data_IF_287438703765
#
_entry.id   IF_287438703765
#
_cell.length_a   1.000
_cell.length_b   1.000
_cell.length_c   1.000
_cell.angle_alpha   90.00
_cell.angle_beta   90.00
_cell.angle_gamma   90.00
#
_symmetry.space_group_name_H-M   'P 1'
#
loop_
_entity.id
_entity.type
_entity.pdbx_description
1 polymer ?
#
# COMPACT_ATOMS: atom_id res chain seq x y z
N UNK A 1 1.59 6.82 -2.54
CA UNK A 1 1.18 5.13 -2.67
C UNK A 1 2.08 4.89 -3.93
N UNK A 2 3.05 4.12 -3.67
CA UNK A 2 4.06 4.29 -4.94
C UNK A 2 3.88 2.80 -5.33
N UNK A 3 4.29 1.79 -4.49
CA UNK A 3 4.08 0.66 -4.49
C UNK A 3 2.71 0.04 -4.64
N UNK A 4 1.57 1.46 -4.23
CA UNK A 4 0.59 0.60 -4.05
C UNK A 4 -0.26 0.17 -6.03
N UNK A 5 0.84 1.57 -6.98
CA UNK A 5 0.42 1.63 -7.79
C UNK A 5 0.56 -0.03 -8.82
N UNK A 6 1.87 -0.36 -8.20
CA UNK A 6 2.33 -2.00 -9.02
C UNK A 6 1.39 -3.03 -8.08
N UNK A 7 0.96 -2.63 -7.33
CA UNK A 7 -0.01 -4.07 -7.40
C UNK A 7 -1.64 -3.51 -7.98
N UNK A 8 -1.76 -2.77 -8.67
CA UNK A 8 -2.82 -2.05 -9.21
C UNK A 8 -3.14 -2.74 -10.51
N UNK A 9 -1.10 -2.74 -10.96
CA UNK A 9 -1.38 -3.19 -12.44
C UNK A 9 -1.73 -5.05 -12.84
N UNK A 10 -2.14 -5.33 -13.87
CA UNK A 10 -2.78 -6.54 -13.98
C UNK A 10 -1.61 -7.65 -14.34
N UNK A 11 -0.32 -6.15 -14.98
CA UNK A 11 0.27 -7.39 -15.96
C UNK A 11 1.97 -7.44 -14.71
N UNK A 12 1.83 -6.64 -13.32
CA UNK A 12 2.48 -7.07 -12.68
C UNK A 12 2.39 -8.15 -11.72
N UNK A 13 3.22 -9.14 -11.93
CA UNK A 13 2.64 -10.44 -10.74
C UNK A 13 3.31 -9.72 -9.29
N UNK A 14 2.67 -10.03 -8.11
CA UNK A 14 2.59 -9.96 -6.88
C UNK A 14 3.85 -9.92 -6.76
N UNK A 15 4.53 -11.49 -6.97
CA UNK A 15 5.89 -11.77 -6.77
C UNK A 15 6.91 -11.01 -7.20
N UNK A 16 6.36 -10.36 -8.46
CA UNK A 16 7.63 -9.23 -9.24
C UNK A 16 7.58 -8.09 -8.66
N UNK A 17 6.66 -7.38 -8.04
CA UNK A 17 6.87 -6.39 -7.08
C UNK A 17 7.40 -6.12 -6.21
N UNK A 18 7.92 -7.40 -5.57
CA UNK A 18 9.14 -7.34 -4.88
C UNK A 18 10.45 -7.44 -5.33
N UNK A 19 10.69 -7.61 -6.49
CA UNK A 19 12.21 -7.84 -7.42
C UNK A 19 11.91 -6.52 -7.69
N UNK A 20 11.63 -5.64 -8.20
CA UNK A 20 11.17 -4.26 -8.77
C UNK A 20 11.25 -3.53 -7.07
N UNK A 21 11.01 -3.67 -5.92
CA UNK A 21 11.29 -2.81 -4.52
C UNK A 21 12.92 -3.06 -4.57
N UNK A 22 13.33 -4.25 -5.10
CA UNK A 22 14.57 -4.60 -4.35
C UNK A 22 15.63 -4.20 -4.90
N UNK A 23 15.50 -4.15 -6.55
CA UNK A 23 16.02 -3.37 -7.87
C UNK A 23 16.20 -1.65 -7.42
N UNK A 24 15.12 -1.27 -7.78
CA UNK A 24 15.21 -0.32 -7.49
C UNK A 24 15.70 0.51 -6.16
N UNK A 25 15.75 -0.23 -4.77
CA UNK A 25 16.73 -0.17 -3.58
C UNK A 25 18.09 0.18 -3.81
N UNK A 26 18.31 -1.41 -4.51
CA UNK A 26 20.02 -1.90 -4.51
C UNK A 26 20.28 0.21 -5.70
N UNK A 27 19.94 0.24 -6.64
CA UNK A 27 20.03 1.25 -7.69
C UNK A 27 20.14 2.64 -6.64
N UNK A 28 19.18 3.13 -5.52
CA UNK A 28 19.01 3.76 -5.25
C UNK A 28 20.41 3.75 -4.23
N UNK A 29 20.62 2.74 -3.66
CA UNK A 29 21.53 2.89 -2.79
C UNK A 29 23.25 2.97 -3.33
N UNK A 30 23.61 2.53 -4.61
CA UNK A 30 24.58 2.80 -5.25
C UNK A 30 24.30 4.56 -5.58
N UNK A 31 23.40 4.95 -6.14
CA UNK A 31 23.63 6.37 -6.68
C UNK A 31 23.79 7.44 -5.16
N UNK A 32 22.68 7.30 -4.24
CA UNK A 32 22.92 8.19 -2.88
C UNK A 32 24.48 7.94 -2.06
N UNK A 33 24.93 6.63 -2.31
CA UNK A 33 26.41 6.68 -1.69
C UNK A 33 27.73 6.94 -2.52
N UNK A 34 27.52 6.76 -3.86
CA UNK A 34 28.16 7.56 -4.66
C UNK A 34 28.12 9.35 -4.60
N UNK A 35 27.16 9.92 -4.51
CA UNK A 35 26.57 11.35 -4.01
C UNK A 35 27.66 11.78 -2.60
N UNK A 36 26.81 11.04 -1.52
CA UNK A 36 27.40 11.22 -0.24
C UNK A 36 29.39 10.99 0.03
N UNK A 37 29.46 10.12 -0.95
CA UNK A 37 30.96 9.99 -0.93
C UNK A 37 31.95 11.50 -1.32
N UNK A 38 30.86 11.95 -2.40
CA UNK A 38 31.89 13.51 -3.40
C UNK A 38 31.38 14.37 -2.26
N UNK A 39 29.95 14.65 -1.69
CA UNK A 39 29.92 15.56 -1.06
C UNK A 39 30.54 15.52 0.86
N UNK A 40 30.72 14.14 0.79
CA UNK A 40 31.64 14.13 2.37
C UNK A 40 32.93 14.50 2.12
N UNK A 41 33.47 14.38 1.17
CA UNK A 41 35.02 14.51 0.48
C UNK A 41 35.20 16.13 0.37
N UNK A 42 34.34 16.66 -0.35
CA UNK A 42 34.20 18.27 -0.55
C UNK A 42 34.35 18.68 0.63
N UNK A 43 33.03 18.53 1.96
CA UNK A 43 33.12 19.05 3.23
C UNK A 43 34.44 18.95 3.81
N UNK A 44 35.22 17.53 3.99
CA UNK A 44 36.16 17.47 4.66
C UNK A 44 37.46 18.22 3.83
N UNK A 45 37.66 18.14 2.80
CA UNK A 45 38.38 19.34 2.32
C UNK A 45 38.45 20.47 3.16
N UNK A 46 37.10 21.35 2.83
CA UNK A 46 36.96 22.37 3.03
C UNK A 46 36.92 22.91 4.81
N UNK A 47 37.24 22.07 5.46
CA UNK A 47 37.39 21.45 6.74
C UNK A 47 36.22 22.38 7.41
N UNK A 48 34.67 21.74 7.19
CA UNK A 48 33.54 22.04 7.39
C UNK A 48 33.09 22.10 8.93
N UNK A 49 32.52 22.42 9.55
CA UNK A 49 32.21 22.14 10.70
C UNK A 49 31.67 20.65 11.15
N UNK A 50 32.39 19.45 12.29
CA UNK A 50 31.79 18.34 12.08
C UNK A 50 29.87 18.10 12.12
N UNK A 51 29.42 19.63 12.86
CA UNK A 51 27.89 19.26 13.32
C UNK A 51 27.27 19.22 11.78
N UNK A 52 27.73 20.47 10.74
CA UNK A 52 27.26 20.08 9.54
C UNK A 52 27.39 19.17 8.63
N UNK A 53 28.89 18.31 8.75
CA UNK A 53 28.93 17.49 8.43
C UNK A 53 27.91 15.89 8.86
N UNK A 54 27.72 15.81 10.20
CA UNK A 54 27.18 14.66 10.71
C UNK A 54 25.57 15.48 10.06
N UNK A 55 25.18 16.56 10.12
CA UNK A 55 23.46 16.69 9.83
C UNK A 55 23.32 16.28 8.41
N UNK A 56 24.49 17.24 7.76
CA UNK A 56 24.33 16.19 5.62
C UNK A 56 24.25 15.01 6.05
N UNK A 57 25.49 14.53 6.96
CA UNK A 57 25.43 12.66 6.41
C UNK A 57 24.10 12.17 6.73
N UNK A 58 23.15 12.25 7.79
CA UNK A 58 21.57 11.94 8.08
C UNK A 58 21.24 12.14 7.19
N UNK A 59 21.17 13.39 6.27
CA UNK A 59 20.27 13.63 5.18
C UNK A 59 20.01 12.57 4.50
N UNK A 60 21.09 12.16 4.04
CA UNK A 60 21.81 10.98 3.02
C UNK A 60 21.42 9.66 3.31
N UNK A 61 21.64 9.61 4.81
CA UNK A 61 21.62 8.16 5.10
C UNK A 61 19.35 7.99 5.39
N UNK A 62 18.29 8.79 5.30
CA UNK A 62 16.57 9.04 5.39
C UNK A 62 16.94 8.82 3.82
N UNK A 63 17.41 9.40 2.86
CA UNK A 63 17.00 8.84 1.41
C UNK A 63 17.36 7.57 0.90
N UNK A 64 18.64 7.07 1.05
CA UNK A 64 19.16 5.96 1.34
C UNK A 64 18.51 4.67 0.47
N UNK A 65 17.43 4.35 1.84
CA UNK A 65 15.95 3.57 1.98
C UNK A 65 15.27 3.79 2.10
N UNK A 66 14.78 4.54 0.93
CA UNK A 66 13.03 5.18 0.88
C UNK A 66 12.21 3.86 1.37
N UNK A 67 12.11 2.85 0.81
CA UNK A 67 11.83 1.18 1.14
C UNK A 67 11.68 0.52 2.90
N UNK A 68 12.83 0.90 3.71
CA UNK A 68 12.76 0.33 4.68
C UNK A 68 11.74 -0.12 5.52
N UNK A 69 10.76 1.05 5.79
CA UNK A 69 9.52 0.67 6.23
C UNK A 69 8.58 0.19 5.61
N UNK A 70 8.44 -0.08 3.88
CA UNK A 70 8.19 -0.67 3.17
C UNK A 70 7.98 -2.06 2.62
N UNK A 71 9.44 -2.80 3.09
CA UNK A 71 10.58 -3.71 2.02
C UNK A 71 9.68 -4.70 2.47
N UNK A 72 8.95 -5.52 3.41
CA UNK A 72 8.31 -6.19 3.27
C UNK A 72 6.57 -6.05 3.64
N UNK A 73 5.62 -6.96 2.69
CA UNK A 73 4.03 -7.45 2.90
C UNK A 73 4.12 -6.46 4.05
N UNK A 74 4.19 -7.45 5.34
CA UNK A 74 3.33 -7.50 6.45
C UNK A 74 4.00 -5.62 7.26
N UNK A 75 5.14 -5.11 6.78
CA UNK A 75 5.30 -3.96 7.29
C UNK A 75 4.47 -2.58 6.01
N UNK A 76 4.02 -2.97 5.21
CA UNK A 76 3.09 -2.54 4.23
C UNK A 76 2.04 -2.47 4.93
N UNK A 77 1.27 -3.75 4.84
CA UNK A 77 -0.06 -3.93 6.09
C UNK A 77 0.12 -2.61 7.57
N UNK A 78 1.17 -3.21 8.14
CA UNK A 78 1.71 -2.73 9.26
C UNK A 78 1.55 -0.67 9.17
N UNK A 79 1.97 -0.21 7.88
CA UNK A 79 1.85 1.39 7.48
C UNK A 79 0.80 1.61 6.96
N UNK A 80 -0.04 0.75 6.55
CA UNK A 80 -1.49 1.12 6.14
C UNK A 80 -2.46 1.22 7.05
N UNK A 81 -2.22 0.72 8.33
CA UNK A 81 -3.33 0.27 9.29
C UNK A 81 -2.60 1.73 10.10
N UNK A 82 -1.48 2.02 10.21
CA UNK A 82 -1.24 3.22 11.08
C UNK A 82 -1.54 4.54 10.50
N UNK A 83 -1.61 4.19 9.27
CA UNK A 83 -2.43 5.37 8.25
C UNK A 83 -3.95 5.43 8.33
N UNK A 84 -4.61 4.49 8.72
CA UNK A 84 -5.92 4.07 8.92
C UNK A 84 -6.51 4.28 7.63
N UNK A 85 -5.95 3.53 6.34
CA UNK A 85 -6.61 3.51 5.23
C UNK A 85 -6.65 2.12 4.68
N UNK A 86 -6.41 1.00 5.77
CA UNK A 86 -6.64 0.02 5.90
C UNK A 86 -8.15 -0.91 6.40
N UNK A 87 -8.51 -1.58 5.69
CA UNK A 87 -9.92 -1.94 6.33
C UNK A 87 -9.63 -3.71 6.26
N UNK A 88 -9.96 -3.97 7.81
CA UNK A 88 -9.37 -5.82 7.57
C UNK A 88 -10.37 -6.51 7.53
N UNK A 89 -10.51 -7.33 6.58
CA UNK A 89 -11.71 -8.17 6.24
C UNK A 89 -12.01 -8.83 7.37
N UNK A 90 -13.64 -9.02 7.23
CA UNK A 90 -14.40 -9.45 8.63
C UNK A 90 -14.20 -11.20 8.32
N UNK A 91 -13.92 -12.09 9.35
CA UNK A 91 -14.21 -13.62 9.14
C UNK A 91 -15.49 -13.50 8.97
N UNK A 92 -16.46 -14.59 8.53
CA UNK A 92 -17.69 -14.82 9.03
C UNK A 92 -17.40 -16.07 9.10
N UNK A 93 -18.18 -17.22 10.22
CA UNK A 93 -18.15 -18.58 10.31
C UNK A 93 -19.14 -19.37 9.53
N UNK A 94 -19.23 -20.12 8.46
CA UNK A 94 -20.18 -20.74 7.59
C UNK A 94 -20.37 -21.92 7.86
N UNK A 95 -19.49 -22.96 8.77
CA UNK A 95 -19.76 -24.27 8.95
C UNK A 95 -18.59 -24.49 9.18
N UNK A 96 -18.66 -26.04 9.00
CA UNK A 96 -17.36 -26.98 9.55
C UNK A 96 -17.76 -28.24 8.24
N UNK A 97 -15.91 -28.22 7.97
CA UNK A 97 -15.90 -29.44 6.62
C UNK A 97 -15.06 -30.29 7.52
N UNK A 98 -15.20 -31.58 7.69
CA UNK A 98 -14.73 -32.97 7.55
C UNK A 98 -13.59 -32.97 6.78
N UNK A 99 -12.12 -33.33 7.32
CA UNK A 99 -11.04 -33.33 6.37
C UNK A 99 -10.41 -34.54 6.91
N UNK A 100 -10.25 -35.66 5.83
CA UNK A 100 -9.88 -37.18 6.05
C UNK A 100 -8.27 -36.50 6.00
N UNK A 101 -7.71 -36.71 7.56
CA UNK A 101 -6.12 -36.90 7.70
C UNK A 101 -5.49 -38.01 8.29
N UNK A 102 -5.25 -38.71 6.74
CA UNK A 102 -4.39 -39.80 7.32
C UNK A 102 -2.86 -39.44 8.32
N UNK A 103 -3.38 -39.73 9.52
CA UNK A 103 -1.43 -39.84 10.57
C UNK A 103 -1.34 -41.19 10.63
N UNK A 104 -0.45 -41.83 10.44
CA UNK A 104 0.29 -43.25 11.28
C UNK A 104 -0.63 -44.21 11.37
N UNK A 105 -1.68 -44.75 10.11
CA UNK A 105 -2.35 -46.07 10.05
C UNK A 105 -3.75 -45.66 10.64
N UNK A 106 -3.80 -44.25 10.97
CA UNK A 106 -5.12 -43.70 11.68
C UNK A 106 -5.77 -43.07 11.06
N UNK A 107 -7.12 -43.07 10.54
CA UNK A 107 -7.73 -42.13 9.84
C UNK A 107 -8.45 -41.33 10.96
N UNK A 108 -8.12 -39.76 10.89
CA UNK A 108 -8.82 -39.09 12.32
C UNK A 108 -9.50 -37.91 11.18
N UNK A 109 -10.32 -37.83 11.70
CA UNK A 109 -11.67 -36.86 10.66
C UNK A 109 -11.51 -35.42 11.78
N UNK A 110 -10.75 -34.78 11.27
CA UNK A 110 -10.96 -33.52 12.17
C UNK A 110 -11.95 -32.93 11.55
N UNK A 111 -13.04 -31.44 12.54
CA UNK A 111 -14.01 -30.93 11.62
C UNK A 111 -12.84 -29.86 11.68
N UNK A 112 -12.83 -29.26 10.28
CA UNK A 112 -12.75 -27.80 10.37
C UNK A 112 -13.42 -27.17 9.78
N UNK A 113 -13.59 -25.71 10.61
CA UNK A 113 -14.04 -24.60 10.47
C UNK A 113 -13.66 -23.77 9.18
N UNK A 114 -14.73 -23.50 8.12
CA UNK A 114 -14.90 -22.45 7.01
C UNK A 114 -15.15 -21.16 7.57
N UNK A 115 -14.71 -20.32 6.79
CA UNK A 115 -15.08 -19.06 6.81
C UNK A 115 -15.07 -18.48 5.87
N UNK A 116 -15.72 -17.43 5.50
CA UNK A 116 -15.82 -16.28 4.22
C UNK A 116 -15.12 -14.91 5.06
N UNK A 117 -14.89 -14.56 4.30
CA UNK A 117 -14.32 -13.06 4.25
C UNK A 117 -15.02 -12.25 3.52
N UNK A 118 -14.91 -11.12 4.17
CA UNK A 118 -15.89 -9.80 3.88
C UNK A 118 -15.32 -8.15 3.76
N UNK A 119 -15.37 -7.49 3.02
CA UNK A 119 -14.99 -6.07 3.83
C UNK A 119 -16.54 -5.00 3.56
N UNK A 120 -16.69 -4.59 4.60
CA UNK A 120 -17.98 -3.57 5.17
C UNK A 120 -17.86 -2.36 3.92
N UNK A 121 -18.51 -2.16 2.91
CA UNK A 121 -18.80 -1.14 2.13
C UNK A 121 -18.88 0.34 2.48
N UNK A 122 -19.43 -0.04 3.89
CA UNK A 122 -19.90 1.48 4.76
C UNK A 122 -18.44 1.79 5.09
N UNK A 123 -17.52 0.87 5.88
CA UNK A 123 -16.10 1.27 6.43
C UNK A 123 -15.69 1.75 5.19
N UNK A 124 -15.43 1.19 3.67
CA UNK A 124 -14.70 1.88 2.89
C UNK A 124 -14.91 2.76 2.12
N UNK A 125 -16.19 3.12 2.06
CA UNK A 125 -17.36 4.35 1.70
C UNK A 125 -16.59 5.45 2.66
N UNK A 126 -16.56 5.65 3.66
CA UNK A 126 -15.89 6.63 4.90
C UNK A 126 -14.77 6.45 4.46
N UNK A 127 -13.77 5.80 4.47
CA UNK A 127 -12.15 6.09 4.40
C UNK A 127 -12.04 6.51 3.32
N UNK A 128 -12.78 6.06 1.66
CA UNK A 128 -12.90 7.01 0.74
C UNK A 128 -12.89 8.47 0.70
N UNK A 129 -14.44 8.95 1.15
CA UNK A 129 -14.77 10.31 1.16
C UNK A 129 -13.70 10.84 1.96
N UNK A 130 -12.74 10.22 3.67
CA UNK A 130 -12.22 11.16 4.23
C UNK A 130 -11.04 11.33 3.35
N UNK A 131 -10.93 11.13 2.03
CA UNK A 131 -9.43 11.23 1.67
C UNK A 131 -9.71 12.83 0.89
N UNK A 132 -8.52 13.47 0.74
CA UNK A 132 -8.46 14.96 0.74
C UNK A 132 -8.97 14.84 -1.03
N UNK A 133 -9.83 15.91 -0.63
CA UNK A 133 -10.42 16.51 -2.26
C UNK A 133 -11.01 15.74 -2.57
N UNK A 134 -11.87 14.49 -2.34
CA UNK A 134 -12.57 13.02 -2.69
C UNK A 134 -13.86 13.58 -3.02
N UNK A 135 -14.44 13.67 -1.93
CA UNK A 135 -15.84 14.90 -1.29
C UNK A 135 -16.05 15.63 -1.97
N UNK A 136 -14.99 16.61 -2.68
CA UNK A 136 -15.32 18.06 -3.49
C UNK A 136 -15.64 17.80 -5.00
N UNK A 137 -14.23 17.04 -5.34
CA UNK A 137 -14.66 16.39 -6.26
C UNK A 137 -15.90 15.31 -7.00
N UNK A 138 -16.21 14.83 -6.01
CA UNK A 138 -17.76 14.15 -6.34
C UNK A 138 -19.05 15.19 -6.19
N UNK A 139 -18.84 16.44 -5.32
CA UNK A 139 -19.78 17.17 -5.27
C UNK A 139 -19.18 18.08 -6.69
N UNK A 140 -18.47 18.03 -6.87
CA UNK A 140 -18.46 19.32 -8.17
C UNK A 140 -18.93 18.60 -9.53
N UNK A 141 -18.67 17.27 -9.57
CA UNK A 141 -19.51 16.52 -10.85
C UNK A 141 -20.64 16.17 -10.63
N UNK A 142 -21.15 16.18 -10.03
CA UNK A 142 -22.89 16.10 -9.30
C UNK A 142 -23.26 17.27 -9.64
N UNK A 143 -23.05 18.57 -9.39
CA UNK A 143 -23.34 19.28 -9.61
C UNK A 143 -23.18 19.80 -10.96
N UNK A 144 -22.15 19.98 -11.87
CA UNK A 144 -22.01 19.64 -13.04
C UNK A 144 -22.73 18.61 -14.51
N UNK A 145 -23.57 17.66 -13.62
CA UNK A 145 -23.98 17.16 -14.18
C UNK A 145 -25.98 17.40 -13.97
N UNK A 146 -25.85 17.93 -13.58
CA UNK A 146 -27.11 18.61 -13.00
C UNK A 146 -27.35 20.40 -13.98
N UNK A 147 -26.16 20.94 -13.85
CA UNK A 147 -26.50 22.16 -14.67
C UNK A 147 -26.51 21.74 -15.49
N UNK A 148 -25.53 20.61 -16.75
CA UNK A 148 -25.48 20.24 -17.94
C UNK A 148 -27.32 19.48 -18.20
N UNK A 149 -28.18 21.09 -18.79
CA UNK A 149 -29.23 21.04 -19.55
C UNK A 149 -29.73 19.57 -20.77
N UNK A 150 -28.85 18.92 -21.08
CA UNK A 150 -28.97 17.48 -22.23
C UNK A 150 -29.00 16.50 -21.34
N UNK A 151 -30.12 15.58 -21.47
CA UNK A 151 -30.63 14.32 -21.15
C UNK A 151 -29.92 13.87 -19.80
N UNK A 152 -30.21 13.27 -18.93
CA UNK A 152 -29.87 12.99 -17.71
C UNK A 152 -28.94 11.78 -18.36
N UNK A 153 -27.21 11.81 -18.17
CA UNK A 153 -26.71 10.71 -18.64
C UNK A 153 -26.68 9.81 -17.35
N UNK A 154 -27.76 8.99 -17.17
CA UNK A 154 -28.15 7.71 -15.99
C UNK A 154 -27.17 7.23 -16.05
N UNK A 155 -25.28 7.19 -15.31
CA UNK A 155 -24.93 6.23 -15.28
C UNK A 155 -25.66 4.81 -14.79
N UNK A 156 -25.74 3.74 -15.36
CA UNK A 156 -25.92 2.32 -15.36
C UNK A 156 -26.24 2.02 -14.23
N UNK A 157 -25.70 2.35 -13.02
CA UNK A 157 -25.86 2.50 -11.62
C UNK A 157 -27.15 3.33 -10.83
N UNK A 158 -27.62 4.70 -11.48
CA UNK A 158 -28.33 5.49 -11.24
C UNK A 158 -29.95 5.28 -11.56
N UNK A 159 -29.94 4.05 -12.75
CA UNK A 159 -31.09 3.39 -13.10
C UNK A 159 -32.15 2.83 -11.81
N UNK A 160 -32.27 3.84 -11.22
CA UNK A 160 -33.63 3.48 -10.45
C UNK A 160 -34.74 2.34 -11.42
N UNK A 161 -35.02 0.93 -10.36
CA UNK A 161 -36.32 0.42 -10.50
C UNK A 161 -37.23 1.14 -10.00
#
# INVERSE_FOLDING_TARGET
MFISKWYNESVIPKNKVQTIISDVSMMQEMNISILKNEVLNILNENKCELNSISKITSMFDIIQNPFDKLEFEFLRLKKLKQLGVYITPIAVHIGNRLTNNTKNDSTIMPNKDIYIYYIPLDEVLKIFLEQPNVFEIITNNLEKLFSSNGDIICSLVQCNI
#
